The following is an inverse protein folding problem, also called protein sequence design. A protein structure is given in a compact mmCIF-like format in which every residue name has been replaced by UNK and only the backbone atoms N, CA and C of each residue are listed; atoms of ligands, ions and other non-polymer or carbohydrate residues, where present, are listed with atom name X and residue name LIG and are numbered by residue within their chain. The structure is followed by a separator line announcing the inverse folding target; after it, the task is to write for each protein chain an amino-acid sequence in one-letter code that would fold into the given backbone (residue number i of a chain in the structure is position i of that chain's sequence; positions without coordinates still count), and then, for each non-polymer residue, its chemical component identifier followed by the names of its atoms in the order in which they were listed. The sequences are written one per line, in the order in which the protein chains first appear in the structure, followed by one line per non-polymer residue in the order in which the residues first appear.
data_IF_752256485507
#
_entry.id   IF_752256485507
#
_cell.length_a   1.000
_cell.length_b   1.000
_cell.length_c   1.000
_cell.angle_alpha   90.00
_cell.angle_beta   90.00
_cell.angle_gamma   90.00
#
_symmetry.space_group_name_H-M   'P 1'
#
loop_
_entity.id
_entity.type
_entity.pdbx_description
1 polymer ?
#
# COMPACT_ATOMS: atom_id res chain seq x y z
N UNK A 1 -5.09 -10.96 2.58
CA UNK A 1 -5.50 -12.29 1.92
C UNK A 1 -5.84 -12.05 0.40
N UNK A 2 -4.74 -11.97 -0.56
CA UNK A 2 -5.02 -11.51 -1.71
C UNK A 2 -4.81 -12.39 -3.19
N UNK A 3 -5.01 -11.57 -4.63
CA UNK A 3 -4.95 -12.51 -5.62
C UNK A 3 -4.05 -11.81 -6.83
N UNK A 4 -3.34 -13.13 -7.43
CA UNK A 4 -2.27 -12.61 -8.52
C UNK A 4 -3.38 -12.77 -9.84
N UNK A 5 -3.36 -11.77 -10.64
CA UNK A 5 -4.28 -11.38 -11.74
C UNK A 5 -3.74 -11.95 -13.22
N UNK A 6 -2.60 -12.88 -13.46
CA UNK A 6 -1.90 -13.45 -14.36
C UNK A 6 -2.54 -13.61 -15.62
N UNK A 7 -3.76 -14.16 -15.83
CA UNK A 7 -5.00 -14.71 -16.73
C UNK A 7 -6.29 -14.29 -16.78
N UNK A 8 -6.27 -12.89 -17.32
CA UNK A 8 -7.32 -12.36 -17.53
C UNK A 8 -7.21 -12.07 -19.48
N UNK A 9 -7.57 -12.16 -20.55
CA UNK A 9 -7.50 -11.12 -21.45
C UNK A 9 -8.82 -10.47 -22.14
N UNK A 10 -7.90 -8.89 -22.13
CA UNK A 10 -8.79 -7.80 -22.59
C UNK A 10 -9.69 -7.88 -23.91
N UNK A 11 -10.99 -7.49 -24.47
CA UNK A 11 -10.85 -7.03 -25.62
C UNK A 11 -10.85 -5.79 -25.49
N UNK A 12 -9.87 -5.12 -26.89
CA UNK A 12 -9.64 -4.16 -27.11
C UNK A 12 -11.10 -3.33 -27.79
N UNK A 13 -10.91 -2.10 -27.37
CA UNK A 13 -12.05 -1.48 -28.13
C UNK A 13 -11.17 -0.33 -28.70
N UNK A 14 -10.76 -0.21 -30.09
CA UNK A 14 -10.06 1.22 -30.83
C UNK A 14 -11.59 1.88 -31.12
N UNK A 15 -10.94 3.67 -30.05
CA UNK A 15 -11.65 4.78 -30.81
C UNK A 15 -10.74 5.98 -30.93
N UNK A 16 -10.65 5.89 -32.65
CA UNK A 16 -9.75 6.94 -33.15
C UNK A 16 -10.04 8.23 -32.74
N UNK A 17 -9.28 9.66 -32.13
CA UNK A 17 -9.89 10.68 -32.04
C UNK A 17 -8.55 11.73 -32.60
N UNK A 18 -9.03 12.81 -33.62
CA UNK A 18 -8.63 13.48 -34.16
C UNK A 18 -7.59 14.61 -33.58
N UNK A 19 -6.74 15.42 -34.23
CA UNK A 19 -5.82 15.81 -32.97
C UNK A 19 -6.13 17.64 -34.07
N UNK A 20 -6.46 18.90 -33.24
CA UNK A 20 -6.79 19.98 -33.49
C UNK A 20 -5.67 20.99 -32.91
N UNK A 21 -5.04 21.79 -33.40
CA UNK A 21 -4.07 22.49 -32.68
C UNK A 21 -4.94 24.10 -32.82
N UNK A 22 -4.34 24.58 -31.52
CA UNK A 22 -4.90 25.86 -31.08
C UNK A 22 -3.97 26.92 -30.40
N UNK A 23 -3.33 27.91 -31.23
CA UNK A 23 -2.58 29.01 -30.32
C UNK A 23 -2.69 29.33 -29.01
N UNK A 24 -2.59 30.01 -28.44
CA UNK A 24 -2.02 30.67 -27.06
C UNK A 24 -3.14 32.25 -27.05
N UNK A 25 -3.33 32.43 -25.41
CA UNK A 25 -3.24 33.68 -24.86
C UNK A 25 -2.97 33.53 -23.39
N UNK A 26 -2.24 34.18 -22.48
CA UNK A 26 -1.78 33.55 -21.31
C UNK A 26 -2.11 35.42 -20.18
N UNK A 27 -2.96 35.02 -19.59
CA UNK A 27 -3.52 35.83 -18.57
C UNK A 27 -3.06 35.34 -16.99
N UNK A 28 -2.07 36.61 -16.91
CA UNK A 28 -1.31 36.75 -15.46
C UNK A 28 -2.46 37.35 -14.73
N UNK A 29 -2.99 35.94 -13.48
CA UNK A 29 -3.66 35.90 -12.72
C UNK A 29 -3.01 36.28 -11.59
N UNK A 30 -2.68 37.51 -10.98
CA UNK A 30 -2.05 37.34 -9.55
C UNK A 30 -2.97 37.02 -8.13
N UNK A 31 -2.31 35.56 -7.66
CA UNK A 31 -2.93 34.99 -6.40
C UNK A 31 -2.87 35.97 -5.51
N UNK A 32 -3.47 36.38 -3.96
CA UNK A 32 -3.51 36.65 -3.24
C UNK A 32 -3.00 35.43 -2.08
N UNK A 33 -1.52 34.48 -2.08
CA UNK A 33 -1.42 33.63 -0.89
C UNK A 33 -2.19 34.27 0.17
N UNK A 34 -2.91 33.84 0.34
CA UNK A 34 -3.83 33.37 1.94
C UNK A 34 -2.80 32.39 2.34
N UNK A 35 -2.07 32.21 3.49
CA UNK A 35 -1.44 30.78 4.05
C UNK A 35 -2.92 30.37 5.24
N UNK A 36 -3.77 29.99 4.24
CA UNK A 36 -5.03 28.91 5.67
C UNK A 36 -4.47 27.98 6.11
N UNK A 37 -3.80 28.00 7.56
CA UNK A 37 -3.40 26.30 7.94
C UNK A 37 -4.98 26.04 8.41
N UNK A 38 -4.49 24.65 7.35
CA UNK A 38 -5.71 23.85 7.42
C UNK A 38 -5.66 23.38 8.73
N UNK A 39 -6.97 23.13 9.57
CA UNK A 39 -6.40 22.89 11.27
C UNK A 39 -6.15 21.17 10.51
N UNK A 40 -5.23 21.01 11.46
CA UNK A 40 -4.61 19.14 11.27
C UNK A 40 -6.07 18.82 12.15
N UNK A 41 -6.39 17.96 11.33
CA UNK A 41 -7.51 16.62 12.14
C UNK A 41 -6.94 16.45 12.95
N UNK A 42 -7.31 16.13 14.06
CA UNK A 42 -7.25 15.07 15.03
C UNK A 42 -6.95 13.85 14.71
N UNK A 43 -6.00 13.17 15.19
CA UNK A 43 -5.86 11.74 14.57
C UNK A 43 -6.72 10.97 15.28
N UNK A 44 -7.34 9.91 14.73
CA UNK A 44 -8.16 8.69 15.50
C UNK A 44 -7.88 8.44 16.93
N UNK A 45 -8.58 8.67 18.02
CA UNK A 45 -7.87 7.85 19.33
C UNK A 45 -7.29 6.82 19.00
N UNK A 46 -7.87 5.56 18.92
CA UNK A 46 -7.41 4.14 18.44
C UNK A 46 -6.48 4.24 17.53
N UNK A 47 -5.99 4.58 16.53
CA UNK A 47 -4.74 4.64 16.08
C UNK A 47 -3.44 5.36 16.97
N UNK A 48 -3.90 6.68 17.64
CA UNK A 48 -3.18 7.07 18.41
C UNK A 48 -2.50 6.15 19.74
N UNK A 49 -3.80 5.57 19.93
CA UNK A 49 -3.15 4.56 21.08
C UNK A 49 -2.35 3.14 20.56
N UNK A 50 -2.76 2.90 19.21
CA UNK A 50 -2.04 1.43 18.58
C UNK A 50 -0.86 2.48 18.18
N UNK A 51 -0.65 3.54 17.85
CA UNK A 51 0.71 4.30 17.90
C UNK A 51 1.54 4.01 18.50
N UNK A 52 0.80 4.76 19.79
CA UNK A 52 2.16 4.74 20.89
C UNK A 52 2.46 3.40 21.56
N UNK A 53 1.58 2.25 21.44
CA UNK A 53 1.69 1.14 21.86
C UNK A 53 2.69 0.26 20.92
N UNK A 54 2.84 0.54 19.53
CA UNK A 54 3.72 -0.15 18.83
C UNK A 54 5.21 -0.67 19.14
N UNK A 55 5.23 -1.71 18.94
CA UNK A 55 6.74 -2.54 18.64
C UNK A 55 7.48 -1.66 18.24
N UNK A 56 8.66 -1.05 18.33
CA UNK A 56 9.61 -0.16 16.92
C UNK A 56 10.62 -1.11 17.11
N UNK A 57 11.41 -2.06 17.97
CA UNK A 57 12.68 -2.55 18.00
C UNK A 57 12.36 -3.67 17.42
N UNK A 58 12.98 -4.68 16.62
CA UNK A 58 13.07 -5.64 15.94
C UNK A 58 14.54 -6.41 15.68
N UNK A 59 14.70 -7.29 15.88
CA UNK A 59 15.49 -8.22 15.49
C UNK A 59 15.93 -8.28 13.97
N UNK A 60 17.52 -8.80 12.98
CA UNK A 60 17.51 -9.44 11.82
C UNK A 60 16.69 -10.53 11.83
N UNK A 61 16.79 -11.70 12.55
CA UNK A 61 15.97 -12.64 12.23
C UNK A 61 14.29 -12.42 12.08
N UNK A 62 14.13 -12.05 12.97
CA UNK A 62 12.25 -11.16 12.57
C UNK A 62 12.20 -10.81 11.74
N UNK A 63 12.15 -9.98 10.62
CA UNK A 63 12.57 -8.81 9.74
C UNK A 63 12.91 -9.85 8.69
N UNK A 64 13.63 -10.84 8.65
CA UNK A 64 14.25 -11.62 7.80
C UNK A 64 12.72 -12.78 7.69
N UNK A 65 12.42 -13.22 8.66
CA UNK A 65 11.39 -14.60 8.24
C UNK A 65 10.34 -13.86 8.45
N UNK A 66 9.91 -12.74 8.61
CA UNK A 66 8.42 -12.37 8.58
C UNK A 66 8.87 -11.81 6.94
N UNK A 67 9.49 -11.22 6.33
CA UNK A 67 9.83 -10.78 4.99
C UNK A 67 9.34 -12.06 4.05
N UNK A 68 10.51 -12.90 4.37
CA UNK A 68 10.03 -14.28 3.45
C UNK A 68 8.68 -15.14 3.72
N UNK A 69 7.82 -14.98 4.93
CA UNK A 69 6.45 -15.15 5.21
C UNK A 69 5.67 -14.29 4.14
N UNK A 70 5.65 -13.28 4.04
CA UNK A 70 4.99 -11.77 3.80
C UNK A 70 4.98 -11.53 2.19
N UNK A 71 6.49 -11.70 1.45
CA UNK A 71 6.70 -11.43 -0.06
C UNK A 71 6.58 -12.39 -0.91
N UNK A 72 7.00 -13.77 -0.16
CA UNK A 72 7.22 -15.36 -1.10
C UNK A 72 5.57 -15.63 -1.09
N UNK A 73 5.05 -15.77 -0.23
CA UNK A 73 3.39 -16.60 0.08
C UNK A 73 2.44 -15.62 -1.08
N UNK A 74 1.68 -16.79 -1.26
CA UNK A 74 0.83 -15.86 -1.97
C UNK A 74 -0.71 -17.24 -1.21
N UNK A 75 -1.68 -16.16 -1.45
CA UNK A 75 -2.98 -17.07 -0.53
C UNK A 75 -3.63 -18.04 -1.59
N UNK A 76 -3.69 -17.00 -2.62
CA UNK A 76 -5.07 -17.64 -3.53
C UNK A 76 -4.23 -17.94 -5.29
N UNK A 77 -3.47 -19.15 -4.67
CA UNK A 77 -2.79 -19.45 -6.28
C UNK A 77 -2.72 -21.19 -5.95
N UNK A 78 -3.67 -21.50 -7.03
CA UNK A 78 -3.52 -22.97 -7.17
C UNK A 78 -3.14 -23.80 -7.24
N UNK A 79 -1.73 -23.81 -7.41
CA UNK A 79 -0.35 -25.03 -7.15
C UNK A 79 0.98 -24.71 -6.76
N UNK A 80 1.31 -23.52 -6.20
CA UNK A 80 2.77 -23.59 -5.95
C UNK A 80 2.78 -22.00 -5.20
N UNK A 81 3.49 -21.69 -4.12
CA UNK A 81 3.98 -20.31 -3.70
C UNK A 81 3.99 -19.87 -4.65
N UNK A 82 4.05 -18.68 -4.74
CA UNK A 82 4.88 -17.15 -5.61
C UNK A 82 6.25 -17.31 -5.88
N UNK A 83 7.12 -17.94 -4.42
CA UNK A 83 8.12 -18.22 -4.86
C UNK A 83 9.42 -17.24 -5.28
N UNK A 84 8.75 -16.21 -5.35
CA UNK A 84 9.69 -15.16 -6.17
C UNK A 84 9.28 -13.97 -5.89
N UNK A 85 10.34 -13.00 -5.46
CA UNK A 85 9.93 -11.80 -5.80
C UNK A 85 8.53 -11.29 -7.10
N UNK A 86 7.75 -10.26 -6.42
CA UNK A 86 7.13 -9.45 -7.64
C UNK A 86 7.12 -7.98 -6.75
N UNK A 87 7.47 -7.88 -7.38
CA UNK A 87 6.95 -5.54 -7.39
C UNK A 87 7.32 -4.92 -8.68
N UNK A 88 6.97 -3.66 -8.63
CA UNK A 88 6.94 -2.70 -9.56
C UNK A 88 8.48 -2.40 -9.52
N UNK A 89 8.63 -2.54 -11.01
CA UNK A 89 10.21 -1.51 -11.57
C UNK A 89 9.74 -0.63 -12.43
N UNK A 90 8.40 0.46 -12.06
CA UNK A 90 8.28 1.60 -12.99
C UNK A 90 7.46 2.36 -11.50
N UNK A 91 7.70 3.67 -11.64
CA UNK A 91 6.62 4.16 -11.02
C UNK A 91 5.42 4.07 -10.74
N UNK A 92 4.47 3.81 -9.95
CA UNK A 92 3.26 3.62 -9.65
C UNK A 92 2.38 4.75 -9.32
N UNK A 93 1.90 5.02 -10.39
CA UNK A 93 0.38 6.10 -10.49
C UNK A 93 -0.49 5.12 -10.24
N UNK A 94 -1.39 6.07 -8.81
CA UNK A 94 -2.67 5.26 -8.76
C UNK A 94 -3.81 6.07 -9.09
N UNK A 95 -4.57 5.65 -9.42
CA UNK A 95 -5.81 5.92 -10.27
C UNK A 95 -7.13 6.00 -9.25
N UNK A 96 -7.50 7.35 -8.40
CA UNK A 96 -8.74 6.42 -7.64
C UNK A 96 -9.92 6.84 -8.24
N UNK A 97 -10.68 5.75 -8.72
CA UNK A 97 -11.82 5.85 -9.36
C UNK A 97 -13.06 5.78 -8.20
N UNK A 98 -14.06 7.11 -8.03
CA UNK A 98 -14.49 7.01 -6.98
C UNK A 98 -16.32 7.02 -7.57
N UNK A 99 -16.52 5.85 -6.58
CA UNK A 99 -18.00 5.33 -7.42
C UNK A 99 -19.59 5.64 -6.43
N UNK A 100 -19.08 6.64 -5.02
CA UNK A 100 -20.17 6.99 -4.12
C UNK A 100 -19.56 8.04 -2.82
N UNK A 101 -20.24 8.36 -2.75
CA UNK A 101 -20.05 9.20 -1.06
C UNK A 101 -20.21 8.30 0.27
N UNK A 102 -19.05 8.51 1.44
CA UNK A 102 -18.52 9.67 1.67
C UNK A 102 -17.04 10.02 0.35
N UNK A 103 -16.47 10.63 0.21
CA UNK A 103 -15.24 11.07 -0.53
C UNK A 103 -14.60 10.93 0.21
N UNK A 104 -13.08 9.67 0.29
CA UNK A 104 -12.52 9.31 0.85
C UNK A 104 -11.16 9.67 -0.04
N UNK A 105 -11.19 10.62 -0.84
CA UNK A 105 -9.64 10.93 -1.59
C UNK A 105 -8.62 11.70 -0.68
N UNK A 106 -8.78 12.24 0.04
CA UNK A 106 -8.24 13.29 0.72
C UNK A 106 -7.88 12.30 1.89
N UNK A 107 -8.10 11.58 2.13
CA UNK A 107 -7.23 10.18 3.34
C UNK A 107 -6.88 9.37 2.59
N UNK A 108 -7.18 8.89 1.24
CA UNK A 108 -6.42 8.15 0.80
C UNK A 108 -5.13 9.01 -0.20
N UNK A 109 -5.37 10.35 -0.02
CA UNK A 109 -4.40 10.68 -0.73
C UNK A 109 -2.85 10.99 0.50
N UNK A 110 -3.01 11.22 1.58
CA UNK A 110 -2.42 10.85 2.96
C UNK A 110 -1.69 9.95 3.41
N UNK A 111 -2.47 8.49 2.93
CA UNK A 111 -1.75 7.10 2.79
C UNK A 111 -0.94 7.36 1.95
N UNK A 112 -1.26 7.44 0.99
CA UNK A 112 -0.16 7.40 -0.02
C UNK A 112 0.79 7.85 -0.27
N UNK A 113 0.41 9.81 0.57
CA UNK A 113 1.53 10.45 1.06
C UNK A 113 2.82 9.78 2.25
N UNK A 114 1.89 9.39 2.80
CA UNK A 114 2.95 8.68 4.40
C UNK A 114 3.81 7.08 3.77
N UNK A 115 2.61 6.41 2.66
CA UNK A 115 3.88 5.22 2.23
C UNK A 115 5.20 5.68 0.94
N UNK A 116 4.41 6.73 0.45
CA UNK A 116 5.51 7.58 -0.07
C UNK A 116 7.27 8.10 0.52
N UNK A 117 6.83 9.01 1.71
CA UNK A 117 7.81 9.21 2.50
C UNK A 117 8.42 8.15 3.42
N UNK A 118 8.11 6.87 3.48
CA UNK A 118 8.35 5.80 4.17
C UNK A 118 8.93 4.77 3.88
N UNK A 119 9.25 4.94 2.37
CA UNK A 119 9.87 3.54 1.13
C UNK A 119 10.90 4.32 0.45
N UNK A 120 11.79 4.23 0.38
CA UNK A 120 12.92 4.60 0.13
C UNK A 120 12.95 5.57 -1.34
N UNK A 121 12.64 3.89 -2.01
CA UNK A 121 13.39 3.75 -3.88
C UNK A 121 11.94 3.24 -4.50
N UNK A 122 10.49 3.46 -3.56
CA UNK A 122 9.28 4.09 -4.18
C UNK A 122 9.12 5.40 -4.58
N UNK A 123 8.90 5.12 -6.04
CA UNK A 123 8.51 6.48 -6.88
C UNK A 123 6.81 6.02 -6.65
N UNK A 124 5.94 6.77 -5.94
CA UNK A 124 4.40 6.28 -5.94
C UNK A 124 3.66 8.06 -5.78
N UNK A 125 2.75 7.80 -6.42
CA UNK A 125 1.53 9.15 -6.73
C UNK A 125 0.50 8.35 -7.00
N UNK A 126 -0.51 9.95 -6.70
CA UNK A 126 -1.76 9.51 -6.92
C UNK A 126 -1.97 10.52 -8.64
N UNK A 127 -2.68 10.21 -9.55
CA UNK A 127 -2.67 10.48 -10.54
C UNK A 127 -4.32 10.79 -11.38
N UNK A 128 -4.45 12.07 -11.88
CA UNK A 128 -5.75 12.43 -12.54
C UNK A 128 -5.99 11.67 -14.13
N UNK A 129 -4.68 11.49 -14.54
CA UNK A 129 -4.76 10.78 -15.87
C UNK A 129 -5.21 9.15 -15.84
N UNK A 130 -6.07 8.69 -15.64
CA UNK A 130 -6.59 7.38 -16.00
C UNK A 130 -5.32 6.21 -17.02
N UNK A 131 -5.09 6.39 -17.79
CA UNK A 131 -4.30 6.01 -18.86
C UNK A 131 -2.87 5.80 -18.48
N UNK A 132 -2.52 6.91 -17.53
CA UNK A 132 -1.33 7.20 -16.88
C UNK A 132 -1.27 6.18 -15.67
N UNK A 133 -2.06 5.16 -14.92
CA UNK A 133 -2.02 4.49 -14.16
C UNK A 133 -1.72 3.13 -14.27
N UNK A 134 -0.82 2.83 -13.30
CA UNK A 134 -0.66 1.25 -13.50
C UNK A 134 -1.35 0.33 -12.03
N UNK A 135 -1.75 1.26 -10.94
CA UNK A 135 -2.33 1.05 -10.03
C UNK A 135 -4.04 1.92 -10.10
N UNK A 136 -5.21 0.92 -9.86
CA UNK A 136 -6.46 1.55 -9.69
C UNK A 136 -6.96 1.59 -8.16
N UNK A 137 -7.35 2.00 -7.64
CA UNK A 137 -8.06 2.13 -6.66
C UNK A 137 -9.57 2.38 -6.45
N UNK A 138 -10.35 1.20 -6.09
CA UNK A 138 -12.05 2.00 -6.43
C UNK A 138 -12.43 2.12 -4.73
N UNK A 139 -13.28 3.29 -4.47
CA UNK A 139 -14.10 3.56 -3.45
C UNK A 139 -15.59 2.98 -4.04
N UNK A 140 -16.14 1.92 -3.32
CA UNK A 140 -17.55 1.28 -3.45
C UNK A 140 -17.70 1.20 -1.97
N UNK A 141 -19.24 1.33 -1.96
CA UNK A 141 -20.46 1.21 -0.72
C UNK A 141 -20.27 -0.61 -0.75
N UNK A 142 -20.08 -1.01 1.11
CA UNK A 142 -19.50 -2.27 1.17
C UNK A 142 -20.66 -2.64 0.37
N UNK A 143 -22.05 -2.25 0.47
CA UNK A 143 -23.06 -3.45 -0.48
C UNK A 143 -22.79 -3.99 -1.27
N UNK A 144 -22.08 -3.00 -2.39
CA UNK A 144 -21.02 -3.11 -3.98
C UNK A 144 -19.62 -3.85 -3.88
N UNK A 145 -18.99 -4.27 -2.95
CA UNK A 145 -18.21 -4.77 -2.80
C UNK A 145 -18.22 -6.48 -3.61
N UNK A 146 -19.03 -7.12 -3.51
CA UNK A 146 -19.22 -8.58 -3.73
C UNK A 146 -19.17 -8.15 -5.40
N UNK A 147 -20.07 -7.36 -5.17
CA UNK A 147 -20.78 -7.24 -7.26
C UNK A 147 -19.84 -6.27 -7.83
N UNK A 148 -18.68 -5.69 -7.38
CA UNK A 148 -17.48 -5.24 -7.51
C UNK A 148 -16.32 -6.24 -8.17
N UNK A 149 -16.04 -7.01 -7.07
CA UNK A 149 -15.20 -7.78 -7.29
C UNK A 149 -16.03 -8.98 -8.32
N UNK A 150 -16.80 -9.37 -8.38
CA UNK A 150 -17.63 -10.33 -9.74
C UNK A 150 -17.51 -9.41 -10.88
N UNK A 151 -16.81 -7.98 -11.26
CA UNK A 151 -17.07 -7.66 -12.24
C UNK A 151 -15.50 -7.51 -12.83
N UNK A 152 -14.47 -7.18 -11.83
CA UNK A 152 -13.15 -7.27 -12.27
C UNK A 152 -12.27 -8.97 -11.92
N UNK A 153 -13.20 -9.40 -11.58
CA UNK A 153 -12.57 -11.21 -11.46
C UNK A 153 -13.51 -12.09 -12.19
N UNK A 154 -14.18 -11.81 -12.73
CA UNK A 154 -15.59 -13.00 -12.87
C UNK A 154 -16.20 -13.91 -12.02
N UNK A 155 -17.38 -14.31 -12.54
CA UNK A 155 -17.89 -15.15 -11.53
C UNK A 155 -17.21 -16.11 -10.58
N UNK A 156 -16.69 -17.03 -11.51
CA UNK A 156 -16.07 -18.23 -10.69
C UNK A 156 -15.11 -17.98 -9.88
N UNK A 157 -14.15 -17.01 -9.97
CA UNK A 157 -12.99 -16.22 -9.23
C UNK A 157 -13.94 -15.71 -8.20
N UNK A 158 -14.67 -14.89 -8.62
CA UNK A 158 -15.51 -13.82 -7.24
C UNK A 158 -15.81 -15.00 -6.46
N UNK A 159 -16.74 -15.95 -6.27
CA UNK A 159 -17.00 -17.19 -5.44
C UNK A 159 -16.24 -17.88 -5.04
N UNK A 160 -15.00 -18.09 -5.41
CA UNK A 160 -13.69 -18.42 -4.66
C UNK A 160 -13.25 -17.48 -3.52
N UNK A 161 -12.99 -16.36 -3.85
CA UNK A 161 -12.58 -15.20 -3.14
C UNK A 161 -13.71 -14.75 -1.98
N UNK A 162 -14.78 -14.66 -2.13
CA UNK A 162 -15.88 -14.91 -0.99
C UNK A 162 -16.11 -16.15 -0.50
N UNK A 163 -15.81 -17.19 -0.55
CA UNK A 163 -15.90 -18.24 0.42
C UNK A 163 -14.54 -18.37 0.78
N UNK A 164 -13.43 -18.50 0.59
CA UNK A 164 -12.14 -18.31 1.07
C UNK A 164 -11.64 -16.85 2.15
N UNK A 165 -12.30 -15.59 1.25
CA UNK A 165 -11.47 -14.41 1.75
C UNK A 165 -12.32 -13.75 3.07
N UNK A 166 -13.68 -14.10 2.40
CA UNK A 166 -14.61 -13.03 3.15
C UNK A 166 -14.36 -11.56 3.42
N UNK A 167 -14.13 -11.11 2.35
CA UNK A 167 -13.20 -9.75 2.65
C UNK A 167 -14.57 -8.45 2.80
N UNK A 168 -13.78 -7.68 3.20
CA UNK A 168 -14.15 -6.40 3.94
C UNK A 168 -13.80 -5.28 3.03
N UNK A 169 -12.11 -5.43 2.67
CA UNK A 169 -11.51 -4.82 1.53
C UNK A 169 -10.48 -5.99 0.52
N UNK A 170 -10.20 -5.44 -0.40
CA UNK A 170 -9.79 -6.63 -1.54
C UNK A 170 -8.78 -5.62 -2.01
N UNK A 171 -7.19 -6.71 -2.71
CA UNK A 171 -6.41 -5.94 -3.94
C UNK A 171 -6.02 -7.22 -4.78
N UNK A 172 -5.59 -6.74 -5.29
CA UNK A 172 -5.01 -8.22 -5.71
C UNK A 172 -4.31 -6.95 -7.48
N UNK A 173 -3.00 -8.15 -8.01
CA UNK A 173 -1.73 -7.66 -8.38
C UNK A 173 -1.94 -8.49 -9.79
N UNK A 174 -1.66 -8.17 -10.91
CA UNK A 174 -0.94 -8.57 -12.24
C UNK A 174 0.08 -8.36 -13.27
N UNK A 175 0.90 -9.30 -12.91
CA UNK A 175 2.59 -9.12 -13.42
C UNK A 175 2.51 -10.22 -14.45
N UNK A 176 3.84 -9.65 -15.10
CA UNK A 176 4.37 -10.65 -15.98
C UNK A 176 5.22 -11.75 -15.80
N UNK A 177 5.63 -12.48 -17.08
CA UNK A 177 6.58 -13.29 -16.68
C UNK A 177 7.48 -13.24 -15.86
N UNK A 178 8.28 -12.05 -15.51
CA UNK A 178 9.10 -11.85 -15.50
C UNK A 178 8.64 -11.40 -13.60
N UNK A 179 8.16 -11.82 -13.60
CA UNK A 179 7.39 -11.10 -11.98
C UNK A 179 7.03 -9.33 -12.04
N UNK A 180 7.02 -8.65 -12.46
CA UNK A 180 7.12 -7.47 -12.63
C UNK A 180 5.66 -7.12 -12.48
N UNK A 181 5.11 -6.19 -11.28
CA UNK A 181 3.71 -6.09 -11.27
C UNK A 181 3.51 -5.20 -12.27
N UNK A 182 2.78 -4.91 -13.24
CA UNK A 182 2.19 -4.16 -14.37
C UNK A 182 0.83 -3.48 -14.11
N UNK A 183 0.03 -4.23 -13.11
CA UNK A 183 -1.24 -3.51 -12.58
C UNK A 183 -1.37 -4.11 -11.36
N UNK A 184 -2.06 -2.94 -10.74
CA UNK A 184 -2.25 -3.23 -9.08
C UNK A 184 -3.75 -3.18 -9.20
N UNK A 185 -4.77 -3.55 -8.37
CA UNK A 185 -6.09 -3.27 -8.08
C UNK A 185 -6.67 -2.99 -6.52
N UNK A 186 -6.91 -2.37 -6.13
CA UNK A 186 -7.32 -1.87 -4.96
C UNK A 186 -8.96 -1.75 -5.00
N UNK A 187 -10.05 -2.12 -3.96
CA UNK A 187 -11.24 -1.89 -3.46
C UNK A 187 -11.59 -1.83 -2.22
N UNK A 188 -11.90 -0.36 -1.61
CA UNK A 188 -12.04 -0.08 -0.37
C UNK A 188 -13.48 0.27 -0.52
N UNK A 189 -14.33 -0.20 1.25
CA UNK A 189 -15.59 0.58 1.50
C UNK A 189 -15.90 1.45 1.55
N UNK A 190 -16.18 2.82 1.16
CA UNK A 190 -16.23 4.16 1.49
C UNK A 190 -16.88 4.47 2.90
N UNK A 191 -18.21 3.61 2.93
CA UNK A 191 -19.03 3.89 3.92
C UNK A 191 -18.79 3.39 5.45
N UNK A 192 -17.17 2.54 5.18
CA UNK A 192 -16.96 2.24 6.86
C UNK A 192 -16.25 3.08 7.66
N UNK A 193 -16.13 2.87 8.89
CA UNK A 193 -15.60 3.90 9.78
C UNK A 193 -14.33 4.33 9.62
N UNK A 194 -13.62 5.33 10.19
CA UNK A 194 -12.54 6.04 9.52
C UNK A 194 -11.35 5.12 10.12
N UNK A 195 -11.22 4.53 11.45
CA UNK A 195 -10.53 3.51 11.71
C UNK A 195 -9.95 2.42 10.42
N UNK A 196 -11.20 1.48 10.85
CA UNK A 196 -11.56 0.54 9.29
C UNK A 196 -11.02 0.63 8.08
N UNK A 197 -11.51 1.75 7.49
CA UNK A 197 -10.97 2.36 6.38
C UNK A 197 -9.86 2.59 6.15
N UNK A 198 -9.01 3.28 7.48
CA UNK A 198 -7.41 3.68 7.12
C UNK A 198 -6.47 2.15 7.29
N UNK A 199 -7.04 1.53 7.95
CA UNK A 199 -6.92 -0.12 7.96
C UNK A 199 -6.72 -0.80 6.75
N UNK A 200 -7.78 -0.83 6.23
CA UNK A 200 -8.21 -1.27 4.89
C UNK A 200 -7.30 -0.62 3.75
N UNK A 201 -7.38 0.59 4.19
CA UNK A 201 -6.23 1.67 2.91
C UNK A 201 -4.84 1.21 2.70
N UNK A 202 -4.08 1.46 3.97
CA UNK A 202 -2.82 0.91 4.39
C UNK A 202 -2.52 -0.67 4.27
N UNK A 203 -3.15 -1.47 4.53
CA UNK A 203 -3.12 -3.15 4.17
C UNK A 203 -3.17 -3.51 3.04
N UNK A 204 -4.24 -2.75 2.17
CA UNK A 204 -4.38 -3.20 0.56
C UNK A 204 -3.50 -2.59 -0.36
N UNK A 205 -3.11 -1.34 0.14
CA UNK A 205 -2.50 -1.15 -0.98
C UNK A 205 -0.81 -1.57 -0.68
N UNK A 206 -0.25 -1.32 0.51
CA UNK A 206 0.74 -2.06 0.80
C UNK A 206 0.89 -3.35 0.02
N UNK A 207 -0.08 -3.92 0.18
CA UNK A 207 0.24 -5.62 -0.38
C UNK A 207 -0.15 -5.34 -2.00
N UNK A 208 -0.60 -4.79 -2.30
CA UNK A 208 -0.83 -3.97 -3.93
C UNK A 208 0.73 -3.78 -4.28
N UNK A 209 1.78 -3.34 -3.66
CA UNK A 209 2.73 -3.51 -3.92
C UNK A 209 3.57 -4.82 -3.95
N UNK A 210 3.29 -5.50 -3.89
CA UNK A 210 3.75 -6.96 -3.42
C UNK A 210 4.03 -7.89 -2.48
N UNK A 211 3.91 -7.24 -1.37
CA UNK A 211 3.87 -7.81 0.52
C UNK A 211 2.51 -9.10 0.15
N UNK A 212 2.01 -9.49 -0.89
CA UNK A 212 0.67 -10.00 -0.75
C UNK A 212 0.19 -11.08 0.04
N UNK A 213 0.97 -11.73 0.93
CA UNK A 213 0.39 -12.92 1.95
C UNK A 213 0.35 -12.46 3.38
N UNK A 214 -0.77 -13.11 3.66
CA UNK A 214 -1.13 -12.56 4.74
C UNK A 214 -0.48 -14.30 5.74
N UNK A 215 0.21 -14.12 7.01
CA UNK A 215 0.79 -15.10 7.85
C UNK A 215 0.44 -14.42 9.45
N UNK A 216 -0.77 -15.15 9.91
CA UNK A 216 -0.90 -15.15 11.45
C UNK A 216 0.30 -15.86 11.90
N UNK A 217 1.57 -16.40 11.49
CA UNK A 217 2.77 -16.66 12.35
C UNK A 217 3.33 -15.39 12.75
N UNK A 218 3.06 -14.60 11.86
CA UNK A 218 4.01 -12.57 12.08
C UNK A 218 3.36 -12.30 12.73
N UNK A 219 2.97 -11.87 14.44
CA UNK A 219 2.06 -11.17 14.89
C UNK A 219 1.92 -9.78 14.94
N UNK A 220 2.91 -9.30 14.31
CA UNK A 220 3.23 -7.46 14.17
C UNK A 220 3.16 -7.01 13.04
N UNK A 221 3.12 -7.87 11.94
CA UNK A 221 2.81 -7.18 10.75
C UNK A 221 0.76 -6.87 10.43
N UNK A 222 0.50 -5.83 9.98
CA UNK A 222 -0.45 -5.78 9.05
C UNK A 222 -1.27 -6.68 8.52
N UNK A 223 -0.40 -7.77 7.58
CA UNK A 223 -0.80 -9.07 6.81
C UNK A 223 -0.85 -10.13 8.00
N UNK A 224 -1.03 -9.58 9.01
CA UNK A 224 -1.98 -10.89 10.11
C UNK A 224 -3.42 -10.37 10.15
N UNK A 225 -4.38 -11.25 9.95
CA UNK A 225 -6.04 -11.04 10.01
C UNK A 225 -6.50 -10.60 11.17
N UNK A 226 -5.35 -10.64 12.60
CA UNK A 226 -5.67 -10.66 13.76
C UNK A 226 -5.32 -9.37 14.28
N UNK A 227 -4.10 -8.59 12.87
CA UNK A 227 -3.56 -6.88 13.72
C UNK A 227 -4.23 -6.39 12.81
N UNK A 228 -4.87 -5.08 13.69
CA UNK A 228 -5.16 -3.85 12.72
C UNK A 228 -4.63 -2.56 13.39
N UNK A 229 -3.87 -1.80 12.17
CA UNK A 229 -3.18 -0.43 13.05
C UNK A 229 -3.87 0.65 12.36
N UNK A 230 -4.51 0.75 11.52
CA UNK A 230 -5.12 2.39 10.65
C UNK A 230 -3.89 2.88 10.10
N UNK A 231 -2.83 2.32 10.55
CA UNK A 231 -1.42 3.05 9.99
C UNK A 231 -0.10 2.48 9.69
N UNK A 232 0.81 3.02 9.07
CA UNK A 232 2.19 2.32 8.34
C UNK A 232 3.03 2.11 9.33
N UNK A 233 3.01 0.85 10.53
CA UNK A 233 4.12 0.56 11.11
C UNK A 233 5.31 0.45 10.87
N UNK A 234 6.30 0.78 11.98
CA UNK A 234 8.05 0.05 11.47
C UNK A 234 7.96 -1.39 10.89
N UNK A 235 7.12 -2.27 11.25
CA UNK A 235 7.70 -3.40 11.07
C UNK A 235 8.11 -3.64 9.46
N UNK A 236 6.26 -3.29 9.09
CA UNK A 236 5.83 -3.41 7.70
C UNK A 236 6.43 -2.45 6.64
N UNK A 237 7.43 -0.98 7.31
CA UNK A 237 8.47 -0.52 6.59
C UNK A 237 9.49 -1.21 6.43
N UNK A 238 10.18 -1.64 7.71
CA UNK A 238 11.15 -2.60 7.02
C UNK A 238 10.72 -3.99 5.92
N UNK A 239 9.54 -4.50 6.00
CA UNK A 239 9.20 -4.93 4.69
C UNK A 239 9.16 -4.95 3.18
N UNK A 240 8.55 -3.41 2.99
CA UNK A 240 8.34 -2.69 2.44
C UNK A 240 9.94 -2.14 1.78
N UNK A 241 10.65 -1.56 2.57
CA UNK A 241 12.11 -0.98 2.25
C UNK A 241 13.54 -2.45 1.99
N UNK A 242 13.00 -3.43 2.50
CA UNK A 242 13.77 -4.86 1.66
C UNK A 242 12.95 -4.84 0.63
N UNK A 243 11.75 -5.02 -0.11
CA UNK A 243 11.04 -5.19 -0.92
C UNK A 243 11.86 -4.50 -2.24
N UNK A 244 11.59 -3.03 -2.20
CA UNK A 244 11.62 -1.63 -2.93
C UNK A 244 13.27 -1.15 -2.99
N UNK A 245 14.40 -2.03 -1.96
CA UNK A 245 15.72 -1.95 -1.92
C UNK A 245 16.31 -2.29 -3.76
N UNK A 246 16.91 -1.26 -4.55
CA UNK A 246 17.34 -1.69 -6.02
C UNK A 246 18.20 -3.15 -5.71
N UNK A 247 18.76 -3.50 -4.95
CA UNK A 247 19.36 -4.71 -5.23
C UNK A 247 18.36 -6.44 -5.22
N UNK A 248 17.00 -5.81 -4.99
CA UNK A 248 16.13 -7.01 -4.87
C UNK A 248 15.04 -6.25 -6.00
N UNK A 249 15.36 -7.28 -7.02
CA UNK A 249 14.92 -7.28 -8.52
C UNK A 249 13.33 -8.27 -8.58
N UNK A 250 12.62 -7.95 -9.48
CA UNK A 250 11.87 -8.82 -9.62
C UNK A 250 11.90 -10.06 -10.34
N UNK A 251 11.31 -11.13 -10.00
CA UNK A 251 11.72 -12.93 -9.75
C UNK A 251 12.81 -13.36 -9.12
N UNK A 252 13.57 -12.53 -8.24
CA UNK A 252 14.10 -13.37 -7.26
C UNK A 252 13.56 -14.46 -6.75
N UNK A 253 14.53 -15.49 -6.44
CA UNK A 253 14.44 -16.59 -5.95
C UNK A 253 14.38 -16.11 -4.05
N UNK A 254 13.66 -17.06 -2.95
CA UNK A 254 14.27 -16.58 -1.71
C UNK A 254 15.91 -17.13 -1.43
N UNK A 255 16.52 -17.56 -2.13
CA UNK A 255 18.09 -17.89 -1.98
C UNK A 255 18.90 -16.61 -2.63
N UNK A 256 18.42 -16.32 -3.73
CA UNK A 256 18.92 -14.78 -4.36
C UNK A 256 18.87 -13.59 -3.59
N UNK A 257 17.51 -13.62 -2.98
CA UNK A 257 16.82 -12.30 -1.52
C UNK A 257 17.81 -12.64 -0.75
N UNK A 258 18.43 -14.10 0.00
CA UNK A 258 18.92 -14.30 1.09
C UNK A 258 20.46 -13.74 1.04
N UNK A 259 20.93 -13.96 -0.35
CA UNK A 259 22.19 -13.89 -0.56
C UNK A 259 22.59 -12.15 -0.30
N UNK A 260 21.47 -11.65 -1.09
CA UNK A 260 21.71 -9.65 -1.03
C UNK A 260 21.47 -9.21 0.83
N UNK A 261 20.15 -10.27 1.35
CA UNK A 261 19.84 -9.49 2.60
C UNK A 261 20.62 -8.73 3.51
N UNK A 262 21.79 -9.32 4.67
CA UNK A 262 22.53 -8.66 5.01
C UNK A 262 22.93 -7.13 4.92
N UNK A 263 23.14 -6.82 3.29
CA UNK A 263 23.56 -5.49 2.97
C UNK A 263 22.18 -4.63 2.74
N UNK A 264 21.29 -5.63 2.29
CA UNK A 264 19.74 -4.78 1.99
C UNK A 264 19.43 -4.54 3.29
N UNK A 265 19.19 -5.11 4.33
CA UNK A 265 19.04 -4.71 5.57
C UNK A 265 19.33 -3.60 6.52
N UNK A 266 20.78 -3.55 6.56
CA UNK A 266 21.72 -2.71 6.79
C UNK A 266 21.06 -1.41 6.25
N UNK A 267 21.21 -1.12 5.10
CA UNK A 267 20.21 -0.01 4.34
C UNK A 267 18.80 0.66 4.79
N UNK A 268 18.04 -0.74 4.94
CA UNK A 268 16.52 -0.66 5.43
C UNK A 268 16.53 -0.50 6.73
N UNK A 269 17.28 -0.68 7.73
CA UNK A 269 17.70 -0.30 8.75
C UNK A 269 18.28 1.46 9.48
N UNK A 270 18.93 1.54 8.45
CA UNK A 270 19.45 3.15 8.33
C UNK A 270 18.75 3.89 7.82
N UNK A 271 17.93 3.48 7.02
CA UNK A 271 16.38 4.27 6.46
C UNK A 271 15.69 4.40 7.47
N UNK A 272 15.09 3.18 8.08
CA UNK A 272 13.41 3.08 8.90
C UNK A 272 14.57 3.86 10.14
N UNK A 273 15.29 3.67 10.53
CA UNK A 273 15.87 4.77 11.67
C UNK A 273 15.38 6.20 11.82
N UNK A 274 16.37 6.69 10.37
CA UNK A 274 16.07 8.10 10.13
C UNK A 274 15.34 8.96 9.92
N UNK A 275 13.82 7.80 8.99
CA UNK A 275 12.66 8.74 8.68
C UNK A 275 11.57 8.56 10.58
N UNK A 276 11.65 7.14 11.44
CA UNK A 276 11.51 7.21 13.13
C UNK A 276 12.07 7.65 14.14
N UNK A 277 12.81 9.01 13.88
CA UNK A 277 13.72 8.83 14.96
C UNK A 277 13.05 8.31 16.38
N UNK A 278 13.91 8.32 17.36
CA UNK A 278 13.15 7.94 18.31
C UNK A 278 12.37 8.77 19.55
N UNK A 279 11.44 9.10 19.79
CA UNK A 279 10.50 9.40 20.83
C UNK A 279 11.68 9.91 21.44
N UNK A 280 12.04 11.76 21.53
CA UNK A 280 12.50 12.09 22.47
C UNK A 280 12.17 12.21 23.72
N UNK A 281 12.44 11.04 24.61
CA UNK A 281 12.68 11.19 26.29
C UNK A 281 12.04 12.76 26.56
N UNK A 282 10.72 12.99 26.65
CA UNK A 282 10.56 14.13 27.63
C UNK A 282 11.35 14.13 28.75
N UNK A 283 12.51 15.06 28.71
CA UNK A 283 13.69 15.33 29.58
C UNK A 283 12.96 15.73 31.10
N UNK A 284 13.07 15.04 32.10
CA UNK A 284 12.80 15.85 32.93
C UNK A 284 13.19 16.98 33.26
N UNK A 285 12.68 18.07 33.15
CA UNK A 285 12.31 19.43 33.80
C UNK A 285 10.92 20.15 34.60
N UNK A 286 10.90 19.16 35.66
CA UNK A 286 10.03 20.09 36.46
C UNK A 286 10.64 19.34 38.03
N UNK A 287 11.38 20.15 38.46
CA UNK A 287 11.98 20.19 39.18
C UNK A 287 13.07 21.22 39.55
N UNK A 288 13.31 22.07 39.10
CA UNK A 288 13.62 24.05 39.38
C UNK A 288 12.61 25.09 39.38
N UNK A 289 11.82 25.18 40.34
CA UNK A 289 11.27 26.47 40.84
C UNK A 289 10.31 25.99 41.93
N UNK A 290 10.48 25.92 43.22
CA UNK A 290 9.65 25.92 44.54
C UNK A 290 10.69 26.21 45.89
N UNK A 291 11.40 26.93 45.77
CA UNK A 291 12.15 28.09 46.94
C UNK A 291 11.92 29.28 46.88
#
# INVERSE_FOLDING_TARGET
MKIDLSIVPIAASRVMARMSHILAASVFVMAFTGLGSVPARAENPEIASRRAAERTDFTNEEIREGFFKIAFGAELQTDKPAGRVRKFDEPVRIFVEAGAAPQRRSELANVVSDIRSRVNHLDIDLTTDRRAANFTVRLVPERKLKSTIRALYGSDRARQIQKELKPECLSGIGKDESFRIRRAEVILPVDAGDFTFLDCAYEELLQALGVINDDASVPWTMFNDDVQMGFFDVYDQYLLNILYDPRITPGMTRDEVDAALPDVLASARQWVREINPPRRAESENSQVDRN
#
